data_IF_286059015924
#
_entry.id   IF_286059015924
#
_cell.length_a   1.000
_cell.length_b   1.000
_cell.length_c   1.000
_cell.angle_alpha   90.00
_cell.angle_beta   90.00
_cell.angle_gamma   90.00
#
_symmetry.space_group_name_H-M   'P 1'
#
loop_
_entity.id
_entity.type
_entity.pdbx_description
1 polymer ?
2 water ?
#
# COMPACT_ATOMS: atom_id res chain seq x y z
N UNK A 1 -8.28 1.24 20.44
CA UNK A 1 -8.92 0.18 19.62
C UNK A 1 -8.11 0.01 18.34
N UNK A 2 -7.69 -1.23 18.10
CA UNK A 2 -6.97 -1.57 16.89
C UNK A 2 -7.94 -2.12 15.84
N UNK A 3 -7.61 -1.83 14.58
CA UNK A 3 -8.40 -2.23 13.42
C UNK A 3 -7.47 -2.67 12.30
N UNK A 4 -8.01 -3.51 11.43
CA UNK A 4 -7.28 -4.02 10.29
C UNK A 4 -8.16 -3.85 9.05
N UNK A 5 -7.52 -3.84 7.89
CA UNK A 5 -8.25 -3.76 6.64
C UNK A 5 -7.45 -4.49 5.55
N UNK A 6 -8.17 -5.17 4.69
CA UNK A 6 -7.52 -5.90 3.63
C UNK A 6 -7.85 -5.20 2.31
N UNK A 7 -6.83 -4.71 1.61
CA UNK A 7 -7.02 -4.07 0.31
C UNK A 7 -6.54 -4.98 -0.82
N UNK A 8 -7.03 -4.67 -2.01
CA UNK A 8 -6.57 -5.32 -3.23
C UNK A 8 -6.26 -4.22 -4.25
N UNK A 9 -5.29 -4.53 -5.09
CA UNK A 9 -4.78 -3.60 -6.08
C UNK A 9 -4.01 -4.41 -7.12
N UNK A 10 -4.26 -4.14 -8.40
CA UNK A 10 -4.01 -5.12 -9.44
C UNK A 10 -4.07 -4.44 -10.81
N UNK A 11 -3.23 -4.87 -11.76
CA UNK A 11 -3.31 -4.34 -13.13
C UNK A 11 -3.84 -5.40 -14.11
N UNK A 12 -3.47 -6.66 -13.94
CA UNK A 12 -3.87 -7.72 -14.88
C UNK A 12 -5.40 -7.74 -15.06
N UNK A 13 -5.92 -7.41 -16.26
CA UNK A 13 -7.38 -7.56 -16.55
C UNK A 13 -7.61 -7.84 -18.04
N UNK A 17 -5.18 -2.77 -17.20
CA UNK A 17 -5.99 -1.71 -16.57
C UNK A 17 -6.13 -1.92 -15.05
N UNK A 18 -5.91 -0.83 -14.31
CA UNK A 18 -5.78 -0.86 -12.84
C UNK A 18 -7.15 -0.95 -12.16
N UNK A 19 -7.24 -1.81 -11.15
CA UNK A 19 -8.41 -1.82 -10.25
C UNK A 19 -7.90 -1.98 -8.81
N UNK A 20 -8.71 -1.56 -7.86
CA UNK A 20 -8.37 -1.67 -6.46
C UNK A 20 -9.66 -1.57 -5.63
N UNK A 21 -9.55 -1.92 -4.36
CA UNK A 21 -10.65 -1.85 -3.47
C UNK A 21 -10.31 -2.45 -2.13
N UNK A 22 -11.35 -2.80 -1.39
CA UNK A 22 -11.24 -3.30 -0.05
C UNK A 22 -11.96 -4.64 -0.02
N UNK A 23 -11.43 -5.63 0.69
CA UNK A 23 -12.17 -6.84 0.90
C UNK A 23 -12.72 -6.82 2.33
N UNK A 24 -14.03 -6.96 2.44
CA UNK A 24 -14.70 -7.00 3.74
C UNK A 24 -14.22 -8.27 4.44
N UNK A 25 -13.79 -8.14 5.68
CA UNK A 25 -13.12 -9.25 6.34
C UNK A 25 -14.13 -10.20 7.02
N UNK A 26 -15.41 -9.82 7.05
CA UNK A 26 -16.48 -10.73 7.47
C UNK A 26 -16.94 -11.53 6.24
N UNK A 27 -17.44 -10.82 5.25
CA UNK A 27 -18.15 -11.42 4.14
C UNK A 27 -17.16 -11.97 3.11
N UNK A 28 -15.89 -11.61 3.25
CA UNK A 28 -14.87 -11.97 2.27
C UNK A 28 -15.29 -11.50 0.87
N UNK A 29 -16.05 -10.42 0.80
CA UNK A 29 -16.55 -9.95 -0.49
C UNK A 29 -15.81 -8.66 -0.90
N UNK A 30 -15.31 -8.59 -2.15
CA UNK A 30 -14.61 -7.44 -2.72
C UNK A 30 -15.51 -6.21 -2.99
N UNK A 31 -15.00 -5.01 -2.72
CA UNK A 31 -15.71 -3.74 -3.00
C UNK A 31 -14.77 -2.82 -3.78
N UNK A 32 -15.19 -2.33 -4.93
CA UNK A 32 -14.32 -1.54 -5.82
C UNK A 32 -14.24 -0.08 -5.35
N UNK A 33 -13.22 0.65 -5.80
CA UNK A 33 -13.13 2.12 -5.61
C UNK A 33 -14.42 2.79 -6.11
N UNK A 34 -14.88 2.35 -7.28
CA UNK A 34 -16.01 2.97 -7.97
C UNK A 34 -17.18 3.11 -6.99
N UNK A 35 -17.31 2.15 -6.08
CA UNK A 35 -18.45 2.01 -5.19
C UNK A 35 -18.15 2.51 -3.76
N UNK A 36 -17.07 3.26 -3.54
CA UNK A 36 -16.74 3.67 -2.16
C UNK A 36 -16.64 5.21 -2.09
N UNK A 37 -17.40 5.80 -1.17
CA UNK A 37 -17.48 7.24 -1.05
C UNK A 37 -16.26 7.76 -0.29
N UNK A 38 -16.13 7.31 0.96
CA UNK A 38 -15.13 7.86 1.86
C UNK A 38 -14.06 6.78 2.07
N UNK A 39 -13.19 6.61 1.07
CA UNK A 39 -12.37 5.40 0.96
C UNK A 39 -11.55 5.19 2.24
N UNK A 40 -11.09 6.26 2.84
CA UNK A 40 -10.16 6.14 3.93
C UNK A 40 -10.87 5.60 5.17
N UNK A 41 -12.18 5.72 5.25
CA UNK A 41 -12.88 5.30 6.44
C UNK A 41 -13.61 3.98 6.15
N UNK A 42 -13.34 3.37 5.00
CA UNK A 42 -14.13 2.28 4.56
C UNK A 42 -13.44 0.93 4.81
N UNK A 43 -14.19 -0.03 5.35
CA UNK A 43 -13.85 -1.45 5.29
C UNK A 43 -12.98 -1.93 6.45
N UNK A 44 -12.87 -1.13 7.51
CA UNK A 44 -12.07 -1.45 8.69
C UNK A 44 -12.81 -2.43 9.59
N UNK A 45 -12.06 -3.35 10.19
CA UNK A 45 -12.60 -4.33 11.10
C UNK A 45 -11.83 -4.24 12.42
N UNK A 46 -12.56 -4.16 13.52
CA UNK A 46 -11.95 -4.15 14.82
C UNK A 46 -11.21 -5.47 15.04
N UNK A 47 -10.00 -5.36 15.55
CA UNK A 47 -9.15 -6.49 15.81
C UNK A 47 -9.22 -6.84 17.31
N UNK A 48 -9.50 -8.11 17.55
CA UNK A 48 -9.65 -8.66 18.89
C UNK A 48 -8.79 -9.93 19.00
N UNK A 49 -8.59 -10.41 20.21
CA UNK A 49 -8.05 -11.75 20.44
C UNK A 49 -8.91 -12.82 19.74
N UNK A 50 -10.21 -12.59 19.58
CA UNK A 50 -11.12 -13.60 19.02
C UNK A 50 -10.96 -13.72 17.50
N UNK A 51 -10.72 -12.63 16.76
CA UNK A 51 -10.74 -12.72 15.28
C UNK A 51 -9.31 -12.72 14.71
N UNK A 52 -8.30 -12.47 15.53
CA UNK A 52 -6.93 -12.25 15.04
C UNK A 52 -6.52 -13.46 14.19
N UNK A 53 -6.73 -14.61 14.79
CA UNK A 53 -6.41 -15.87 14.18
C UNK A 53 -7.14 -15.98 12.83
N UNK A 54 -8.44 -15.72 12.75
CA UNK A 54 -9.18 -15.94 11.50
C UNK A 54 -8.67 -14.98 10.41
N UNK A 55 -8.28 -13.77 10.81
CA UNK A 55 -7.82 -12.77 9.86
C UNK A 55 -6.50 -13.24 9.24
N UNK A 56 -5.60 -13.72 10.09
CA UNK A 56 -4.29 -14.13 9.61
C UNK A 56 -4.42 -15.35 8.70
N UNK A 57 -5.33 -16.27 9.02
CA UNK A 57 -5.55 -17.48 8.21
C UNK A 57 -6.09 -17.12 6.82
N UNK A 58 -7.01 -16.17 6.74
CA UNK A 58 -7.48 -15.73 5.41
C UNK A 58 -6.37 -15.02 4.64
N UNK A 59 -5.68 -14.06 5.28
CA UNK A 59 -4.54 -13.39 4.67
C UNK A 59 -3.55 -14.41 4.09
N UNK A 60 -3.17 -15.40 4.90
CA UNK A 60 -2.26 -16.49 4.46
C UNK A 60 -2.82 -17.19 3.22
N UNK A 61 -4.15 -17.35 3.17
CA UNK A 61 -4.84 -17.97 2.02
C UNK A 61 -4.47 -17.18 0.75
N UNK A 62 -4.33 -15.88 0.90
CA UNK A 62 -4.05 -15.01 -0.23
C UNK A 62 -2.54 -14.86 -0.48
N UNK A 63 -1.69 -15.53 0.27
CA UNK A 63 -0.24 -15.41 0.10
C UNK A 63 0.32 -14.16 0.79
N UNK A 64 -0.40 -13.59 1.76
CA UNK A 64 0.17 -12.55 2.61
C UNK A 64 1.14 -13.18 3.62
N UNK A 65 2.36 -12.67 3.68
CA UNK A 65 3.41 -13.20 4.56
C UNK A 65 3.95 -12.10 5.46
N UNK A 66 4.73 -12.52 6.45
CA UNK A 66 5.32 -11.60 7.44
C UNK A 66 6.14 -10.53 6.71
N UNK A 67 6.18 -9.34 7.29
CA UNK A 67 6.69 -8.16 6.59
C UNK A 67 8.17 -7.92 6.92
N UNK A 68 8.78 -8.81 7.72
CA UNK A 68 10.21 -8.73 8.05
C UNK A 68 10.56 -7.51 8.91
N UNK A 69 9.56 -6.79 9.40
CA UNK A 69 9.81 -5.59 10.16
C UNK A 69 10.20 -6.01 11.57
N UNK A 70 11.19 -5.31 12.13
CA UNK A 70 11.58 -5.44 13.53
C UNK A 70 11.08 -4.20 14.29
N UNK A 71 10.11 -3.48 13.71
CA UNK A 71 9.69 -2.17 14.21
C UNK A 71 8.22 -1.88 13.93
N UNK A 72 7.96 -0.75 13.28
CA UNK A 72 6.62 -0.17 13.29
C UNK A 72 6.04 -0.18 11.87
N UNK A 73 6.43 -1.14 11.03
CA UNK A 73 5.78 -1.23 9.71
C UNK A 73 4.48 -2.02 9.85
N UNK A 74 3.36 -1.35 9.64
CA UNK A 74 2.01 -1.90 9.93
C UNK A 74 1.28 -2.35 8.64
N UNK A 75 2.03 -2.81 7.63
CA UNK A 75 1.46 -3.29 6.42
C UNK A 75 2.03 -4.67 6.10
N UNK A 76 1.22 -5.47 5.42
CA UNK A 76 1.62 -6.81 4.97
C UNK A 76 1.16 -6.98 3.52
N UNK A 77 2.07 -7.29 2.61
CA UNK A 77 1.68 -7.52 1.23
C UNK A 77 1.67 -9.01 0.89
N UNK A 78 0.85 -9.41 -0.08
CA UNK A 78 0.94 -10.74 -0.73
C UNK A 78 2.18 -10.80 -1.64
N UNK A 79 2.73 -11.99 -1.84
CA UNK A 79 3.88 -12.18 -2.74
C UNK A 79 3.66 -11.57 -4.12
N UNK A 80 2.53 -11.86 -4.75
CA UNK A 80 2.17 -11.29 -6.07
C UNK A 80 1.78 -9.80 -5.99
N UNK A 81 1.75 -9.24 -4.80
CA UNK A 81 1.41 -7.83 -4.54
C UNK A 81 -0.05 -7.51 -4.89
N UNK A 82 -0.95 -8.47 -4.91
CA UNK A 82 -2.38 -8.28 -5.26
C UNK A 82 -3.16 -7.75 -4.05
N UNK A 83 -2.68 -8.01 -2.88
CA UNK A 83 -3.37 -7.66 -1.67
C UNK A 83 -2.38 -7.06 -0.68
N UNK A 84 -2.91 -6.31 0.29
CA UNK A 84 -2.16 -6.02 1.47
C UNK A 84 -3.09 -5.80 2.66
N UNK A 85 -2.61 -6.18 3.84
CA UNK A 85 -3.31 -5.95 5.07
C UNK A 85 -2.73 -4.70 5.73
N UNK A 86 -3.56 -3.95 6.44
CA UNK A 86 -3.09 -2.78 7.17
C UNK A 86 -3.65 -2.87 8.60
N UNK A 87 -2.84 -2.49 9.57
CA UNK A 87 -3.23 -2.39 10.96
C UNK A 87 -3.17 -0.92 11.39
N UNK A 88 -4.16 -0.45 12.14
CA UNK A 88 -4.10 0.89 12.70
C UNK A 88 -4.66 0.90 14.13
N UNK A 89 -4.31 1.93 14.87
CA UNK A 89 -5.04 2.26 16.10
C UNK A 89 -5.80 3.58 15.91
N UNK A 90 -6.93 3.74 16.58
CA UNK A 90 -7.63 5.03 16.57
C UNK A 90 -7.10 5.94 17.70
N UNK A 91 -6.39 5.35 18.68
CA UNK A 91 -5.95 6.05 19.89
C UNK A 91 -4.42 6.13 19.93
N UNK A 92 -3.77 6.11 18.78
CA UNK A 92 -2.30 6.17 18.73
C UNK A 92 -1.65 5.07 19.61
N UNK A 93 -2.29 3.91 19.80
CA UNK A 93 -1.67 2.79 20.52
C UNK A 93 -0.36 2.39 19.83
N UNK A 94 0.68 2.06 20.58
CA UNK A 94 1.91 1.51 20.01
C UNK A 94 1.61 0.13 19.42
N UNK A 95 2.11 -0.13 18.20
CA UNK A 95 1.60 -1.27 17.40
C UNK A 95 2.63 -2.40 17.33
N UNK A 96 3.81 -2.17 17.87
CA UNK A 96 4.98 -2.96 17.57
C UNK A 96 4.73 -4.40 18.04
N UNK A 97 3.98 -4.55 19.13
CA UNK A 97 3.78 -5.87 19.67
C UNK A 97 2.71 -6.59 18.86
N UNK A 98 1.68 -5.88 18.42
CA UNK A 98 0.66 -6.51 17.60
C UNK A 98 1.26 -6.88 16.23
N UNK A 99 2.20 -6.09 15.76
CA UNK A 99 2.81 -6.38 14.48
C UNK A 99 3.57 -7.69 14.63
N UNK A 100 4.29 -7.84 15.74
CA UNK A 100 5.07 -9.06 16.01
C UNK A 100 4.13 -10.28 16.11
N UNK A 101 2.94 -10.10 16.64
CA UNK A 101 2.01 -11.23 16.75
C UNK A 101 1.47 -11.58 15.37
N UNK A 102 1.26 -10.59 14.53
CA UNK A 102 0.73 -10.92 13.22
C UNK A 102 1.85 -11.59 12.41
N UNK A 103 3.04 -11.01 12.47
CA UNK A 103 4.16 -11.61 11.75
C UNK A 103 4.32 -13.05 12.23
N UNK A 104 4.34 -13.24 13.54
CA UNK A 104 4.53 -14.56 14.10
C UNK A 104 3.50 -15.54 13.52
N UNK A 105 2.24 -15.14 13.52
CA UNK A 105 1.13 -15.99 13.09
C UNK A 105 1.25 -16.28 11.59
N UNK A 106 1.59 -15.28 10.78
CA UNK A 106 1.73 -15.55 9.36
C UNK A 106 2.92 -16.49 9.11
N UNK A 107 3.98 -16.46 9.94
CA UNK A 107 5.10 -17.40 9.74
C UNK A 107 4.71 -18.82 10.15
N UNK A 108 4.06 -18.97 11.30
CA UNK A 108 3.54 -20.29 11.70
C UNK A 108 2.71 -20.85 10.55
N UNK A 109 1.83 -20.04 9.97
CA UNK A 109 0.96 -20.50 8.87
C UNK A 109 1.77 -20.88 7.63
N UNK A 110 2.88 -20.18 7.40
CA UNK A 110 3.74 -20.46 6.26
C UNK A 110 4.49 -21.78 6.51
N UNK A 111 4.96 -21.99 7.73
CA UNK A 111 5.64 -23.25 8.07
C UNK A 111 4.68 -24.43 7.91
N UNK A 112 3.45 -24.25 8.36
CA UNK A 112 2.44 -25.28 8.27
C UNK A 112 2.21 -25.61 6.80
N UNK A 113 2.15 -24.59 5.96
CA UNK A 113 1.92 -24.78 4.52
C UNK A 113 3.10 -25.55 3.90
N UNK A 114 4.32 -25.25 4.31
CA UNK A 114 5.51 -25.88 3.76
C UNK A 114 5.60 -27.36 4.17
N UNK A 115 5.03 -27.69 5.34
CA UNK A 115 5.01 -29.07 5.87
C UNK A 115 3.95 -29.89 5.15
N UNK A 116 2.86 -29.26 4.72
CA UNK A 116 1.84 -29.98 3.96
C UNK A 116 2.31 -30.14 2.50
N UNK A 117 3.34 -29.39 2.13
CA UNK A 117 4.05 -29.52 0.84
C UNK A 117 5.16 -30.58 0.90
N UNK A 118 5.10 -31.57 1.79
CA UNK A 118 6.09 -32.68 1.73
C UNK A 118 5.33 -34.02 1.79
N UNK A 119 4.15 -34.04 1.15
CA UNK A 119 3.31 -35.23 1.07
C UNK A 119 2.99 -35.74 2.48
N UNK B 1 -0.96 21.67 4.82
CA UNK B 1 0.27 21.31 4.02
C UNK B 1 0.05 19.92 3.42
N UNK B 2 0.02 19.81 2.10
CA UNK B 2 -0.20 18.51 1.50
C UNK B 2 1.14 17.86 1.22
N UNK B 3 1.15 16.54 1.32
CA UNK B 3 2.38 15.77 1.12
C UNK B 3 2.11 14.53 0.29
N UNK B 4 3.23 13.97 -0.06
CA UNK B 4 3.39 13.02 -1.07
C UNK B 4 4.56 12.12 -0.65
N UNK B 5 4.37 10.80 -0.77
CA UNK B 5 5.43 9.85 -0.47
C UNK B 5 5.42 8.73 -1.53
N UNK B 6 6.61 8.29 -1.86
CA UNK B 6 6.80 7.31 -2.86
C UNK B 6 7.35 6.06 -2.19
N UNK B 7 6.65 4.93 -2.29
CA UNK B 7 7.12 3.72 -1.68
C UNK B 7 7.51 2.67 -2.72
N UNK B 8 8.36 1.74 -2.27
CA UNK B 8 8.69 0.59 -3.07
C UNK B 8 8.40 -0.67 -2.25
N UNK B 9 8.12 -1.76 -2.96
CA UNK B 9 7.81 -3.02 -2.30
C UNK B 9 7.83 -4.13 -3.32
N UNK B 10 8.48 -5.21 -2.97
CA UNK B 10 8.51 -6.37 -3.82
C UNK B 10 8.82 -7.59 -2.95
N UNK B 11 8.65 -8.75 -3.56
CA UNK B 11 8.90 -9.97 -2.87
C UNK B 11 9.91 -10.79 -3.68
N UNK B 12 10.98 -11.23 -3.02
CA UNK B 12 11.94 -12.09 -3.69
C UNK B 12 11.68 -13.54 -3.26
N UNK B 13 11.15 -14.36 -4.14
CA UNK B 13 10.83 -15.72 -3.82
C UNK B 13 12.08 -16.57 -3.64
N UNK B 14 13.21 -16.22 -4.27
CA UNK B 14 14.50 -16.93 -4.11
C UNK B 14 14.96 -16.84 -2.65
N UNK B 15 14.91 -15.65 -2.06
CA UNK B 15 15.42 -15.45 -0.71
C UNK B 15 14.26 -15.44 0.31
N UNK B 16 13.02 -15.53 -0.15
CA UNK B 16 11.83 -15.50 0.73
C UNK B 16 11.75 -14.14 1.46
N UNK B 17 12.09 -13.05 0.77
CA UNK B 17 12.25 -11.74 1.42
C UNK B 17 11.25 -10.72 0.85
N UNK B 18 10.63 -9.98 1.77
CA UNK B 18 9.89 -8.78 1.48
C UNK B 18 10.88 -7.62 1.49
N UNK B 19 10.92 -6.87 0.41
CA UNK B 19 11.91 -5.83 0.21
C UNK B 19 11.18 -4.50 -0.01
N UNK B 20 10.91 -3.76 1.06
CA UNK B 20 10.17 -2.50 0.95
C UNK B 20 10.91 -1.32 1.62
N UNK B 21 10.32 -0.14 1.48
CA UNK B 21 10.88 1.12 1.95
C UNK B 21 10.33 2.30 1.15
N UNK B 22 11.04 3.43 1.21
CA UNK B 22 10.61 4.71 0.70
C UNK B 22 11.69 5.22 -0.25
N UNK B 23 11.30 5.85 -1.34
CA UNK B 23 12.29 6.51 -2.18
C UNK B 23 12.26 7.98 -1.81
N UNK B 24 13.39 8.55 -1.41
CA UNK B 24 13.37 9.97 -1.02
C UNK B 24 13.10 10.78 -2.30
N UNK B 25 12.07 11.61 -2.30
CA UNK B 25 11.70 12.32 -3.52
C UNK B 25 12.62 13.50 -3.81
N UNK B 26 13.57 13.86 -2.92
CA UNK B 26 14.60 14.88 -3.23
C UNK B 26 15.82 14.20 -3.87
N UNK B 27 16.43 13.28 -3.13
CA UNK B 27 17.68 12.64 -3.56
C UNK B 27 17.39 11.51 -4.55
N UNK B 28 16.15 11.02 -4.57
CA UNK B 28 15.75 9.85 -5.38
C UNK B 28 16.53 8.61 -4.92
N UNK B 29 16.94 8.57 -3.66
CA UNK B 29 17.64 7.40 -3.12
C UNK B 29 16.64 6.56 -2.29
N UNK B 30 16.60 5.25 -2.58
CA UNK B 30 15.73 4.32 -1.90
C UNK B 30 16.21 4.10 -0.46
N UNK B 31 15.29 3.99 0.48
CA UNK B 31 15.65 3.71 1.87
C UNK B 31 14.81 2.56 2.40
N UNK B 32 15.50 1.48 2.74
CA UNK B 32 14.85 0.29 3.19
C UNK B 32 14.22 0.47 4.58
N UNK B 33 13.30 -0.45 4.84
CA UNK B 33 12.53 -0.54 6.07
C UNK B 33 13.44 -0.72 7.28
N UNK B 34 14.47 -1.53 7.10
CA UNK B 34 15.44 -1.84 8.15
C UNK B 34 16.09 -0.55 8.68
N UNK B 35 16.22 0.47 7.83
CA UNK B 35 16.88 1.75 8.16
C UNK B 35 15.88 2.82 8.59
N UNK B 36 14.60 2.48 8.76
CA UNK B 36 13.57 3.51 9.03
C UNK B 36 12.98 3.24 10.41
N UNK B 37 13.00 4.26 11.26
CA UNK B 37 12.67 4.08 12.66
C UNK B 37 11.21 4.47 12.91
N UNK B 38 10.75 5.58 12.36
CA UNK B 38 9.35 5.97 12.57
C UNK B 38 8.67 6.07 11.20
N UNK B 39 8.14 4.94 10.71
CA UNK B 39 7.90 4.73 9.28
C UNK B 39 6.82 5.68 8.78
N UNK B 40 5.78 5.83 9.55
CA UNK B 40 4.61 6.54 9.09
C UNK B 40 4.93 8.02 8.88
N UNK B 41 6.04 8.50 9.45
CA UNK B 41 6.41 9.91 9.42
C UNK B 41 7.61 10.16 8.50
N UNK B 42 8.06 9.13 7.79
CA UNK B 42 9.33 9.20 7.12
C UNK B 42 9.14 9.39 5.61
N UNK B 43 9.90 10.28 5.02
CA UNK B 43 10.07 10.34 3.58
C UNK B 43 9.01 11.18 2.88
N UNK B 44 8.15 11.85 3.62
CA UNK B 44 7.16 12.72 3.01
C UNK B 44 7.85 13.97 2.43
N UNK B 45 7.25 14.47 1.36
CA UNK B 45 7.67 15.69 0.70
C UNK B 45 6.47 16.65 0.65
N UNK B 46 6.71 17.90 1.03
CA UNK B 46 5.69 18.95 0.95
C UNK B 46 5.32 19.14 -0.52
N UNK B 47 4.04 19.12 -0.85
CA UNK B 47 3.68 19.21 -2.24
C UNK B 47 3.34 20.66 -2.55
N UNK B 48 4.03 21.23 -3.52
CA UNK B 48 3.90 22.64 -3.87
C UNK B 48 3.41 22.77 -5.31
N UNK B 49 3.02 23.98 -5.67
CA UNK B 49 2.51 24.27 -6.99
C UNK B 49 3.63 24.07 -8.02
N UNK B 50 4.88 24.21 -7.61
CA UNK B 50 6.02 24.11 -8.52
C UNK B 50 6.50 22.65 -8.63
N UNK B 51 6.61 21.92 -7.51
CA UNK B 51 7.24 20.59 -7.54
C UNK B 51 6.25 19.51 -8.01
N UNK B 52 4.95 19.82 -8.12
CA UNK B 52 3.92 18.84 -8.49
C UNK B 52 4.31 18.14 -9.79
N UNK B 53 4.55 18.96 -10.77
CA UNK B 53 4.99 18.53 -12.08
C UNK B 53 6.18 17.58 -11.94
N UNK B 54 7.16 17.95 -11.15
CA UNK B 54 8.40 17.18 -11.08
C UNK B 54 8.15 15.82 -10.43
N UNK B 55 7.29 15.79 -9.43
CA UNK B 55 6.93 14.57 -8.75
C UNK B 55 6.20 13.66 -9.75
N UNK B 56 5.26 14.22 -10.51
CA UNK B 56 4.49 13.37 -11.42
C UNK B 56 5.37 12.79 -12.53
N UNK B 57 6.37 13.56 -12.92
CA UNK B 57 7.25 13.18 -14.02
C UNK B 57 8.14 12.01 -13.57
N UNK B 58 8.60 12.09 -12.33
CA UNK B 58 9.48 11.05 -11.87
C UNK B 58 8.67 9.75 -11.66
N UNK B 59 7.45 9.88 -11.13
CA UNK B 59 6.57 8.71 -10.91
C UNK B 59 6.24 8.03 -12.25
N UNK B 60 5.97 8.81 -13.28
CA UNK B 60 5.74 8.27 -14.63
C UNK B 60 6.96 7.48 -15.09
N UNK B 61 8.17 7.97 -14.82
CA UNK B 61 9.41 7.23 -15.16
C UNK B 61 9.43 5.86 -14.48
N UNK B 62 8.84 5.75 -13.30
CA UNK B 62 8.78 4.46 -12.64
C UNK B 62 7.58 3.64 -13.12
N UNK B 63 6.71 4.20 -13.98
CA UNK B 63 5.55 3.44 -14.50
C UNK B 63 4.31 3.60 -13.62
N UNK B 64 4.27 4.67 -12.85
CA UNK B 64 3.11 4.95 -12.05
C UNK B 64 2.08 5.66 -12.92
N UNK B 65 0.85 5.20 -12.82
CA UNK B 65 -0.18 5.59 -13.72
C UNK B 65 -1.38 6.14 -12.94
N UNK B 66 -2.17 6.95 -13.62
CA UNK B 66 -3.38 7.50 -13.11
C UNK B 66 -4.21 6.37 -12.48
N UNK B 67 -4.99 6.68 -11.43
CA UNK B 67 -5.59 5.65 -10.61
C UNK B 67 -7.07 5.43 -10.96
N UNK B 68 -7.66 6.24 -11.83
CA UNK B 68 -9.05 6.06 -12.31
C UNK B 68 -10.10 6.49 -11.29
N UNK B 69 -9.66 7.04 -10.15
CA UNK B 69 -10.58 7.54 -9.14
C UNK B 69 -11.27 8.84 -9.62
N UNK B 70 -12.57 8.90 -9.40
CA UNK B 70 -13.30 10.13 -9.57
C UNK B 70 -13.50 10.78 -8.19
N UNK B 71 -13.07 10.05 -7.18
CA UNK B 71 -13.29 10.47 -5.79
C UNK B 71 -12.03 10.76 -5.01
N UNK B 72 -11.90 10.17 -3.85
CA UNK B 72 -10.78 10.48 -2.93
C UNK B 72 -9.81 9.32 -2.75
N UNK B 73 -9.58 8.50 -3.75
CA UNK B 73 -8.55 7.43 -3.63
C UNK B 73 -7.22 8.14 -3.85
N UNK B 74 -6.35 8.13 -2.86
CA UNK B 74 -5.10 8.92 -2.88
C UNK B 74 -3.87 8.04 -3.08
N UNK B 75 -3.98 7.02 -3.89
CA UNK B 75 -2.86 6.14 -4.14
C UNK B 75 -2.74 5.90 -5.65
N UNK B 76 -1.50 5.83 -6.10
CA UNK B 76 -1.17 5.52 -7.47
C UNK B 76 -0.09 4.44 -7.51
N UNK B 77 -0.37 3.35 -8.19
CA UNK B 77 0.50 2.21 -8.29
C UNK B 77 1.21 2.16 -9.64
N UNK B 78 2.38 1.58 -9.63
CA UNK B 78 3.11 1.35 -10.90
C UNK B 78 2.51 0.12 -11.56
N UNK B 79 2.66 -0.04 -12.85
CA UNK B 79 2.10 -1.21 -13.55
C UNK B 79 2.70 -2.52 -13.07
N UNK B 80 3.97 -2.54 -12.69
CA UNK B 80 4.67 -3.76 -12.22
C UNK B 80 4.43 -3.98 -10.72
N UNK B 81 3.72 -3.07 -10.06
CA UNK B 81 3.36 -3.06 -8.62
C UNK B 81 4.59 -2.93 -7.72
N UNK B 82 5.73 -2.55 -8.26
CA UNK B 82 6.93 -2.37 -7.43
C UNK B 82 6.92 -1.07 -6.60
N UNK B 83 6.17 -0.05 -7.03
CA UNK B 83 6.19 1.28 -6.40
C UNK B 83 4.76 1.78 -6.22
N UNK B 84 4.55 2.66 -5.28
CA UNK B 84 3.35 3.44 -5.35
C UNK B 84 3.57 4.80 -4.71
N UNK B 85 2.71 5.74 -5.10
CA UNK B 85 2.69 7.09 -4.57
C UNK B 85 1.46 7.26 -3.66
N UNK B 86 1.62 8.11 -2.67
CA UNK B 86 0.55 8.35 -1.72
C UNK B 86 0.42 9.85 -1.48
N UNK B 87 -0.77 10.37 -1.55
CA UNK B 87 -0.96 11.78 -1.22
C UNK B 87 -1.65 11.87 0.15
N UNK B 88 -1.20 12.78 1.04
CA UNK B 88 -1.94 13.08 2.31
C UNK B 88 -2.00 14.60 2.57
N UNK B 89 -2.99 14.94 3.36
CA UNK B 89 -3.26 16.30 3.88
C UNK B 89 -3.15 16.17 5.40
N UNK B 90 -2.39 17.03 6.08
CA UNK B 90 -2.24 16.89 7.55
C UNK B 90 -3.33 17.67 8.29
N UNK B 91 -4.31 18.21 7.60
CA UNK B 91 -5.38 19.04 8.21
C UNK B 91 -6.71 18.65 7.59
N UNK B 92 -6.80 17.45 7.07
CA UNK B 92 -8.08 16.92 6.53
C UNK B 92 -8.71 17.79 5.44
N UNK B 93 -7.93 18.19 4.46
CA UNK B 93 -8.42 18.94 3.27
C UNK B 93 -9.09 17.95 2.30
N UNK B 94 -10.08 18.40 1.53
CA UNK B 94 -10.70 17.56 0.49
C UNK B 94 -9.74 17.39 -0.71
N UNK B 95 -9.14 16.22 -0.82
CA UNK B 95 -8.04 15.96 -1.77
C UNK B 95 -8.56 15.68 -3.18
N UNK B 96 -9.87 15.67 -3.38
CA UNK B 96 -10.42 15.31 -4.69
C UNK B 96 -9.78 16.15 -5.79
N UNK B 97 -9.54 17.44 -5.52
CA UNK B 97 -9.01 18.39 -6.54
C UNK B 97 -7.55 18.02 -6.83
N UNK B 98 -6.71 17.80 -5.81
CA UNK B 98 -5.32 17.42 -6.07
C UNK B 98 -5.24 16.06 -6.73
N UNK B 99 -6.17 15.15 -6.42
CA UNK B 99 -6.14 13.82 -7.00
C UNK B 99 -6.42 13.95 -8.50
N UNK B 100 -7.44 14.75 -8.84
CA UNK B 100 -7.79 15.06 -10.22
C UNK B 100 -6.57 15.62 -10.96
N UNK B 101 -5.90 16.58 -10.36
CA UNK B 101 -4.75 17.19 -11.01
C UNK B 101 -3.67 16.13 -11.29
N UNK B 102 -3.43 15.26 -10.30
CA UNK B 102 -2.35 14.29 -10.39
C UNK B 102 -2.67 13.28 -11.50
N UNK B 103 -3.92 12.83 -11.51
CA UNK B 103 -4.40 11.88 -12.50
C UNK B 103 -4.32 12.47 -13.92
N UNK B 104 -4.69 13.74 -14.10
CA UNK B 104 -4.60 14.38 -15.42
C UNK B 104 -3.14 14.35 -15.88
N UNK B 105 -2.25 14.79 -15.02
CA UNK B 105 -0.84 14.89 -15.37
C UNK B 105 -0.27 13.49 -15.65
N UNK B 106 -0.53 12.51 -14.78
CA UNK B 106 0.04 11.18 -14.99
C UNK B 106 -0.50 10.61 -16.30
N UNK B 107 -1.75 10.90 -16.59
CA UNK B 107 -2.34 10.36 -17.79
C UNK B 107 -1.77 11.06 -19.02
N UNK B 108 -1.47 12.36 -18.90
CA UNK B 108 -0.79 13.09 -19.98
C UNK B 108 0.59 12.47 -20.21
N UNK B 109 1.29 12.21 -19.12
CA UNK B 109 2.64 11.69 -19.23
C UNK B 109 2.61 10.31 -19.87
N UNK B 110 1.59 9.50 -19.55
CA UNK B 110 1.50 8.17 -20.14
C UNK B 110 1.30 8.30 -21.65
N UNK B 111 0.52 9.26 -22.11
CA UNK B 111 0.24 9.36 -23.55
C UNK B 111 1.43 9.97 -24.30
N UNK B 112 2.22 10.79 -23.64
CA UNK B 112 3.44 11.28 -24.27
C UNK B 112 4.39 10.09 -24.49
N UNK B 113 4.54 9.18 -23.52
CA UNK B 113 5.39 7.98 -23.74
C UNK B 113 4.88 7.18 -24.94
N UNK B 114 3.58 6.86 -24.97
CA UNK B 114 2.98 6.10 -26.08
C UNK B 114 3.29 6.78 -27.43
N UNK B 115 3.02 8.09 -27.52
CA UNK B 115 3.31 8.89 -28.74
C UNK B 115 4.82 8.85 -29.08
N UNK B 116 5.71 8.98 -28.09
CA UNK B 116 7.17 9.05 -28.33
C UNK B 116 7.70 7.67 -28.75
N UNK B 117 6.92 6.93 -29.57
CA UNK B 117 7.35 5.66 -30.21
C UNK B 117 7.33 5.85 -31.74
N UNK B 118 8.31 6.63 -32.24
CA UNK B 118 8.45 6.99 -33.68
C UNK B 118 9.94 7.11 -34.05
#
# INVERSE_FOLDING_TARGET
MMFVRLSYHSFDYLFNLFDAGVIDLNTKCPVSLSEIEDYDNFGWLELTAENLENVCEYCAKLGIEANGSLGDFRYWYSGDMSYHLELKSDQSENLEVKIREINLKLKELELIKNECLEHHHHHH
MMFVRLSYHSFDYLFNLFDAGVIDLNTKCPVSLSEIEDYDNFGWLELTAENLENVCEYCAKLGIEANGSLGDFRYWYSGDMSYHLELKSDQSENLEVKIREINLKLKELELIKNECLEHHHHHH
#
